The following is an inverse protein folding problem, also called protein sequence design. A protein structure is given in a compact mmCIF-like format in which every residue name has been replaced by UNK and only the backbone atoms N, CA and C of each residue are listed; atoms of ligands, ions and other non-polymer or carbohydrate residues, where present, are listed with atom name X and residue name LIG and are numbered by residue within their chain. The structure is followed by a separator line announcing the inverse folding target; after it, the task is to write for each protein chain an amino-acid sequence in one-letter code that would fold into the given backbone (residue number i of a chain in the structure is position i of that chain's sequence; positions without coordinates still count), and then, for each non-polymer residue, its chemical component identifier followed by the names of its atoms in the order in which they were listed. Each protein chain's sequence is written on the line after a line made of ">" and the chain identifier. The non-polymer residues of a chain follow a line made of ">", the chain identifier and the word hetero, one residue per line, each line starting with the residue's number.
data_IF_843404286994
#
_entry.id   IF_843404286994
#
_cell.length_a   1.000
_cell.length_b   1.000
_cell.length_c   1.000
_cell.angle_alpha   90.00
_cell.angle_beta   90.00
_cell.angle_gamma   90.00
#
_symmetry.space_group_name_H-M   'P 1'
#
loop_
_entity.id
_entity.type
_entity.pdbx_description
1 polymer ?
#
# COMPACT_ATOMS: atom_id res chain seq x y z
N UNK A 1 6.50 -19.35 4.62
CA UNK A 1 6.40 -18.78 3.11
C UNK A 1 6.70 -17.31 3.19
N UNK A 2 7.40 -16.67 2.64
CA UNK A 2 8.13 -15.81 2.82
C UNK A 2 6.79 -14.59 2.48
N UNK A 3 7.22 -12.58 2.67
CA UNK A 3 6.38 -11.78 2.65
C UNK A 3 7.05 -10.86 2.04
N UNK A 4 6.59 -10.50 0.84
CA UNK A 4 7.52 -9.58 -0.11
C UNK A 4 6.33 -7.75 -1.07
N UNK A 5 6.63 -7.28 -0.73
CA UNK A 5 6.08 -5.80 -0.89
C UNK A 5 5.71 -5.64 -2.60
N UNK A 6 4.80 -5.08 -2.41
CA UNK A 6 4.37 -4.83 -3.92
C UNK A 6 3.95 -3.68 -4.39
N UNK A 7 3.54 -3.37 -4.92
CA UNK A 7 2.95 -1.94 -5.98
C UNK A 7 1.95 -2.20 -6.65
N UNK A 8 0.69 -1.35 -6.15
CA UNK A 8 -0.41 -1.11 -7.09
C UNK A 8 -0.66 0.01 -7.41
N UNK A 9 -0.88 0.64 -8.68
CA UNK A 9 -1.55 1.44 -9.31
C UNK A 9 -2.46 2.05 -8.98
N UNK A 10 -2.98 2.60 -8.51
CA UNK A 10 -5.03 3.24 -8.50
C UNK A 10 -4.74 4.33 -8.79
N UNK A 11 -6.60 4.71 -9.07
CA UNK A 11 -6.70 5.66 -9.58
C UNK A 11 -6.09 6.46 -8.53
N UNK A 12 -5.39 8.23 -9.16
CA UNK A 12 -5.09 9.34 -8.56
C UNK A 12 -6.63 9.70 -7.21
N UNK A 13 -6.12 10.28 -6.42
CA UNK A 13 -7.17 10.21 -5.19
C UNK A 13 -8.10 9.86 -4.79
N UNK A 14 -8.10 8.21 -5.16
CA UNK A 14 -9.02 7.65 -3.94
C UNK A 14 -8.03 6.57 -3.96
N UNK A 15 -6.79 6.82 -3.28
CA UNK A 15 -5.93 5.59 -2.92
C UNK A 15 -6.40 5.27 -1.66
N UNK A 16 -6.87 6.30 -0.77
CA UNK A 16 -7.32 5.49 0.62
C UNK A 16 -8.35 5.06 0.59
N UNK A 17 -9.51 5.47 -0.49
CA UNK A 17 -10.86 4.54 -0.86
C UNK A 17 -10.70 3.21 -1.34
N UNK A 18 -9.70 2.90 -1.80
CA UNK A 18 -8.78 1.56 -2.56
C UNK A 18 -8.18 1.15 -1.27
N UNK A 19 -7.62 1.84 -0.37
CA UNK A 19 -6.96 1.49 0.42
C UNK A 19 -8.41 0.23 1.66
N UNK A 20 -9.04 0.92 1.97
CA UNK A 20 -10.17 0.61 2.63
C UNK A 20 -11.25 -0.60 2.19
N UNK A 21 -11.04 -0.36 0.72
CA UNK A 21 -12.03 -1.41 0.17
C UNK A 21 -11.44 -2.71 0.02
N UNK A 22 -10.23 -2.48 -0.06
CA UNK A 22 -9.10 -3.85 -0.58
C UNK A 22 -8.81 -4.63 1.12
N UNK A 23 -8.95 -3.19 2.39
CA UNK A 23 -8.66 -4.26 4.17
C UNK A 23 -10.12 -4.70 4.35
N UNK A 24 -11.24 -3.80 3.91
CA UNK A 24 -12.18 -4.63 3.60
C UNK A 24 -12.61 -6.29 3.03
N UNK A 25 -12.23 -6.09 1.89
CA UNK A 25 -11.97 -7.54 0.66
C UNK A 25 -11.20 -8.80 1.22
N UNK A 26 -10.05 -8.33 2.31
CA UNK A 26 -8.99 -9.24 2.54
C UNK A 26 -9.84 -9.66 3.93
N UNK A 27 -10.70 -9.05 4.85
CA UNK A 27 -11.03 -9.51 6.48
C UNK A 27 -12.71 -10.26 6.04
N UNK A 28 -13.34 -9.80 4.95
CA UNK A 28 -14.45 -10.87 4.29
C UNK A 28 -14.04 -12.13 3.79
N UNK A 29 -13.02 -12.22 3.09
CA UNK A 29 -12.61 -13.52 2.29
C UNK A 29 -11.54 -13.90 3.23
N UNK A 30 -11.26 -13.94 4.45
CA UNK A 30 -10.31 -14.11 5.12
C UNK A 30 -8.93 -14.63 4.47
N UNK A 31 -8.60 -13.75 4.07
CA UNK A 31 -7.18 -13.48 3.86
C UNK A 31 -6.23 -12.68 4.34
N UNK A 32 -6.49 -12.34 5.78
CA UNK A 32 -5.75 -11.13 6.27
C UNK A 32 -4.28 -11.60 6.39
N UNK A 33 -3.86 -13.16 6.57
CA UNK A 33 -2.58 -13.99 6.74
C UNK A 33 -1.59 -13.67 5.45
N UNK A 34 -2.33 -13.58 4.51
CA UNK A 34 -1.90 -13.23 3.28
C UNK A 34 -1.26 -11.92 2.73
N UNK A 35 -2.45 -11.18 3.03
CA UNK A 35 -2.10 -9.62 3.04
C UNK A 35 -2.26 -8.59 4.58
N UNK A 36 -1.09 -9.17 5.35
CA UNK A 36 -1.35 -8.43 6.51
C UNK A 36 -0.97 -6.83 6.55
N UNK A 37 -0.66 -6.32 5.34
CA UNK A 37 -0.44 -5.41 5.56
C UNK A 37 -0.45 -3.99 4.24
N UNK A 38 -1.30 -2.95 4.38
CA UNK A 38 -1.45 -2.25 3.14
C UNK A 38 -1.12 -1.05 3.54
N UNK A 39 -0.08 0.14 2.68
CA UNK A 39 -0.19 1.20 3.16
C UNK A 39 -0.33 2.15 1.69
N UNK A 40 -0.78 3.58 1.88
CA UNK A 40 -0.81 4.82 1.59
C UNK A 40 0.61 5.52 1.08
N UNK A 41 1.47 5.57 0.67
CA UNK A 41 2.65 5.96 0.91
C UNK A 41 2.53 7.62 0.89
N UNK A 42 2.09 8.48 2.47
CA UNK A 42 2.36 9.32 2.40
C UNK A 42 3.38 10.13 4.00
N UNK A 43 3.72 11.33 3.30
CA UNK A 43 4.36 12.32 4.27
C UNK A 43 3.31 13.37 5.22
N UNK A 44 3.64 13.47 6.88
CA UNK A 44 3.01 14.50 7.71
C UNK A 44 3.79 15.84 7.19
N UNK A 45 3.52 16.65 6.67
CA UNK A 45 3.66 18.33 6.66
C UNK A 45 2.64 19.07 7.40
N UNK A 46 3.60 19.93 8.04
CA UNK A 46 3.33 20.84 8.92
C UNK A 46 2.85 22.08 8.35
N UNK A 47 1.45 22.33 8.37
CA UNK A 47 1.17 23.70 7.35
C UNK A 47 0.69 24.31 8.25
N UNK A 48 1.07 25.85 8.48
CA UNK A 48 0.52 26.78 9.44
C UNK A 48 -0.92 27.47 8.49
N UNK A 49 -2.09 26.79 9.76
CA UNK A 49 -3.23 27.48 8.76
C UNK A 49 -3.89 28.47 9.69
N UNK A 50 -4.05 30.00 9.78
CA UNK A 50 -4.49 30.28 10.56
C UNK A 50 -4.28 30.88 11.61
N UNK A 51 -2.47 30.97 11.53
CA UNK A 51 -1.62 30.73 12.71
C UNK A 51 -2.07 29.61 13.60
N UNK A 52 -2.60 28.24 13.54
CA UNK A 52 -2.35 27.07 14.03
C UNK A 52 -1.67 26.30 13.26
N UNK A 53 -0.41 25.42 13.38
CA UNK A 53 -0.14 24.73 13.04
C UNK A 53 -0.84 23.71 13.32
N UNK A 54 -1.34 22.98 12.25
CA UNK A 54 -2.35 21.78 11.38
C UNK A 54 -1.01 20.58 10.94
N UNK A 55 -1.08 19.24 11.37
CA UNK A 55 -0.09 18.51 10.08
C UNK A 55 -1.67 18.26 9.61
N UNK A 56 -0.86 18.44 7.87
CA UNK A 56 -1.49 17.20 6.79
C UNK A 56 -0.87 16.33 6.38
N UNK A 57 -1.83 15.32 5.58
CA UNK A 57 -0.53 14.08 5.27
C UNK A 57 -0.70 14.66 3.45
N UNK A 58 0.48 14.49 3.02
CA UNK A 58 1.00 14.68 2.00
C UNK A 58 0.96 13.15 0.92
N UNK A 59 0.98 13.20 -0.27
CA UNK A 59 1.30 12.04 -0.77
C UNK A 59 1.90 11.92 -1.65
N UNK A 60 3.14 10.75 -1.48
CA UNK A 60 4.76 10.68 -2.19
C UNK A 60 4.66 10.26 -3.12
N UNK A 61 4.01 9.56 -3.43
CA UNK A 61 3.56 8.62 -4.64
C UNK A 61 2.40 8.59 -4.53
N UNK A 62 1.36 9.85 -5.23
CA UNK A 62 0.01 9.72 -5.92
C UNK A 62 -0.32 8.67 -7.11
N UNK A 63 -1.22 8.05 -6.68
CA UNK A 63 -1.82 6.62 -7.47
C UNK A 63 -1.45 5.53 -7.15
N UNK A 64 -0.90 5.31 -5.98
CA UNK A 64 0.21 4.35 -5.72
C UNK A 64 -0.32 3.68 -4.16
N UNK A 65 -0.50 2.71 -4.47
CA UNK A 65 -0.70 1.92 -2.71
C UNK A 65 0.29 0.73 -2.85
N UNK A 66 1.07 0.39 -1.43
CA UNK A 66 1.63 -0.55 -1.41
C UNK A 66 1.09 -1.83 -0.41
N UNK A 67 1.57 -2.91 -0.87
CA UNK A 67 0.65 -4.00 0.11
C UNK A 67 1.62 -4.89 0.16
N UNK A 68 2.49 -5.85 1.30
CA UNK A 68 2.52 -6.54 1.89
C UNK A 68 1.89 -7.90 1.93
N UNK A 69 2.88 -8.74 0.69
CA UNK A 69 1.89 -10.10 0.95
C UNK A 69 2.74 -11.40 0.62
N UNK A 70 2.24 -12.50 0.93
CA UNK A 70 2.66 -13.53 1.17
C UNK A 70 3.07 -14.53 -0.07
N UNK A 71 3.92 -14.61 -0.65
CA UNK A 71 4.61 -15.32 -1.66
C UNK A 71 4.57 -16.54 -1.83
N UNK A 72 4.64 -17.72 -3.14
CA UNK A 72 5.09 -19.04 -2.95
C UNK A 72 6.30 -19.02 -2.94
N UNK A 73 6.82 -20.39 -2.84
CA UNK A 73 7.94 -20.96 -3.13
C UNK A 73 8.65 -20.61 -4.65
N UNK A 74 8.01 -19.89 -5.44
CA UNK A 74 8.37 -19.22 -6.46
C UNK A 74 8.60 -17.70 -6.72
N UNK A 75 8.06 -17.34 -5.78
CA UNK A 75 7.85 -15.99 -5.20
C UNK A 75 6.58 -15.26 -5.90
N UNK A 76 5.74 -15.85 -6.37
CA UNK A 76 4.72 -15.44 -6.89
C UNK A 76 3.29 -14.68 -6.28
N UNK A 77 2.72 -14.21 -6.13
CA UNK A 77 1.79 -14.09 -5.34
C UNK A 77 0.59 -15.09 -5.60
N UNK A 78 -0.41 -15.36 -5.05
CA UNK A 78 -0.95 -16.27 -5.00
C UNK A 78 -2.40 -15.62 -5.56
N UNK A 79 -3.08 -16.92 -6.57
CA UNK A 79 -4.12 -16.21 -7.36
C UNK A 79 -5.37 -15.59 -7.07
N UNK A 80 -5.76 -15.95 -5.94
CA UNK A 80 -6.95 -15.50 -4.89
C UNK A 80 -6.55 -14.31 -4.99
N UNK A 81 -5.19 -14.11 -4.47
CA UNK A 81 -4.78 -11.89 -3.95
C UNK A 81 -4.96 -11.42 -4.89
N UNK A 82 -4.04 -12.19 -6.12
CA UNK A 82 -3.73 -11.43 -7.46
C UNK A 82 -5.55 -10.87 -8.16
N UNK A 83 -6.21 -11.88 -8.44
CA UNK A 83 -7.98 -11.17 -8.89
C UNK A 83 -8.58 -10.82 -7.52
N UNK A 84 -8.54 -10.74 -6.41
CA UNK A 84 -9.15 -9.82 -5.55
C UNK A 84 -8.95 -8.48 -5.48
N UNK A 85 -7.53 -8.18 -5.80
CA UNK A 85 -7.04 -6.82 -5.99
C UNK A 85 -7.39 -6.29 -7.44
N UNK A 86 -7.81 -7.14 -8.61
CA UNK A 86 -8.23 -6.58 -9.83
C UNK A 86 -9.47 -6.55 -9.84
N UNK A 87 -10.37 -7.19 -9.04
CA UNK A 87 -11.76 -6.81 -8.62
C UNK A 87 -11.91 -5.88 -7.69
N UNK A 88 -11.02 -4.92 -6.99
CA UNK A 88 -11.44 -3.89 -5.80
C UNK A 88 -11.76 -2.82 -6.77
N UNK A 89 -12.54 -1.80 -7.30
CA UNK A 89 -13.17 -1.00 -7.95
C UNK A 89 -11.76 0.63 -7.61
N UNK A 90 -11.41 0.59 -8.80
CA UNK A 90 -10.28 1.91 -9.09
C UNK A 90 -8.65 1.14 -8.51
N UNK A 91 -8.85 -0.29 -8.04
CA UNK A 91 -7.40 -0.55 -8.28
C UNK A 91 -7.26 -0.57 -9.86
N UNK A 92 -5.69 -0.40 -10.23
CA UNK A 92 -5.39 -0.64 -12.18
C UNK A 92 -4.56 -2.03 -11.64
N UNK A 93 -3.38 -2.07 -12.67
CA UNK A 93 -2.66 -3.36 -12.13
C UNK A 93 -1.47 -3.05 -10.90
N UNK A 94 -1.05 -4.32 -10.82
CA UNK A 94 0.61 -4.41 -10.03
C UNK A 94 1.83 -3.56 -11.23
N UNK A 95 2.10 -2.79 -10.27
CA UNK A 95 3.74 -2.59 -11.23
C UNK A 95 5.16 -3.67 -11.17
N UNK A 96 5.27 -3.83 -12.36
CA UNK A 96 6.33 -4.85 -12.52
C UNK A 96 6.27 -5.72 -13.63
N UNK A 97 5.33 -5.61 -14.58
CA UNK A 97 5.31 -6.12 -15.41
C UNK A 97 4.32 -6.79 -16.15
N UNK A 98 3.74 -6.77 -17.84
CA UNK A 98 2.69 -6.90 -18.49
C UNK A 98 2.13 -8.39 -18.22
N UNK A 99 2.01 -9.27 -17.45
CA UNK A 99 1.69 -9.97 -16.70
C UNK A 99 1.36 -10.55 -15.52
N UNK A 100 2.79 -10.53 -14.67
CA UNK A 100 2.89 -10.67 -13.38
C UNK A 100 3.55 -10.03 -12.51
N UNK A 101 2.71 -9.89 -11.21
CA UNK A 101 3.49 -8.56 -9.86
C UNK A 101 5.31 -8.62 -9.76
N UNK A 102 5.79 -7.38 -9.89
CA UNK A 102 7.87 -7.88 -9.21
C UNK A 102 7.21 -7.14 -8.13
N UNK A 103 7.55 -8.11 -7.00
CA UNK A 103 7.94 -7.29 -5.54
C UNK A 103 8.99 -6.15 -5.67
N UNK A 104 8.89 -5.55 -5.04
CA UNK A 104 10.03 -4.19 -4.57
C UNK A 104 11.32 -5.13 -3.70
N UNK A 105 12.59 -4.92 -4.41
CA UNK A 105 13.46 -4.53 -3.26
C UNK A 105 13.61 -4.55 -2.26
N UNK A 106 14.09 -4.85 -0.73
CA UNK A 106 13.99 -4.29 0.77
C UNK A 106 14.39 -3.13 0.31
N UNK A 107 15.41 -2.85 0.03
CA UNK A 107 16.42 -1.39 -0.10
C UNK A 107 15.02 -0.10 -0.71
N UNK A 108 13.73 -0.59 -1.57
CA UNK A 108 13.08 0.08 -2.47
C UNK A 108 12.42 0.79 -1.04
N UNK A 109 11.77 -0.50 -0.57
CA UNK A 109 10.67 -0.87 0.83
C UNK A 109 11.30 0.00 1.55
N UNK A 110 12.05 0.13 1.95
CA UNK A 110 12.83 0.67 3.37
C UNK A 110 12.98 2.38 3.27
N UNK A 111 13.21 2.53 1.76
CA UNK A 111 13.50 3.93 1.30
C UNK A 111 12.02 4.79 1.73
N UNK A 112 10.62 3.81 1.08
CA UNK A 112 9.77 4.45 0.90
C UNK A 112 8.79 4.60 2.16
N UNK A 113 9.10 3.49 2.95
CA UNK A 113 8.58 2.88 4.20
C UNK A 113 9.46 3.92 5.37
N UNK A 114 10.09 4.69 5.46
CA UNK A 114 10.88 5.57 5.84
C UNK A 114 10.65 6.97 5.94
N UNK A 115 10.72 7.39 4.55
CA UNK A 115 9.88 8.58 4.39
C UNK A 115 8.79 8.44 4.88
N UNK A 116 7.61 7.71 4.72
CA UNK A 116 6.31 7.14 5.11
C UNK A 116 6.14 7.20 6.74
N UNK A 117 7.06 6.61 7.30
CA UNK A 117 7.22 6.43 8.73
C UNK A 117 7.84 7.27 9.86
N UNK A 118 8.60 8.49 9.47
CA UNK A 118 8.66 9.48 9.80
C UNK A 118 7.25 10.43 10.21
N UNK A 119 6.28 9.71 9.63
CA UNK A 119 4.73 10.31 9.99
C UNK A 119 4.02 9.40 11.61
N UNK A 120 4.55 8.08 11.13
CA UNK A 120 4.19 6.98 12.44
C UNK A 120 4.52 7.10 13.78
N UNK A 121 5.26 7.39 14.05
CA UNK A 121 5.93 7.48 15.69
C UNK A 121 5.59 8.65 16.31
N UNK A 122 4.96 9.30 15.54
CA UNK A 122 4.48 11.07 16.10
C UNK A 122 2.76 10.71 17.13
N UNK A 123 2.12 9.78 16.44
CA UNK A 123 0.59 9.59 16.66
C UNK A 123 0.78 8.28 18.04
N UNK A 124 2.42 7.84 18.62
CA UNK A 124 2.40 6.75 19.64
C UNK A 124 2.67 6.99 21.21
N UNK A 125 2.60 8.75 21.46
CA UNK A 125 3.69 9.45 22.46
C UNK A 125 2.28 10.25 23.00
#
# INVERSE_FOLDING_TARGET
>A
MEKRWFVLRVQSNKEDKVKKDLERRIKTQGIEDLIPKILVPCEKVSEIKGGKKKVAERKIYPGYVMAEIEVDDKGLIPDKVWFMIREAPGAGDFVGGDRKPVAMTDSEVEKILKESYQSYEKDYR
#
